data_IF_778435495451
#
_entry.id   IF_778435495451
#
_cell.length_a   1.000
_cell.length_b   1.000
_cell.length_c   1.000
_cell.angle_alpha   90.00
_cell.angle_beta   90.00
_cell.angle_gamma   90.00
#
_symmetry.space_group_name_H-M   'P 1'
#
loop_
_entity.id
_entity.type
_entity.pdbx_description
1 polymer ?
#
# COMPACT_ATOMS: atom_id res chain seq x y z
N UNK A 1 0.69 -24.85 -17.93
CA UNK A 1 0.33 -23.54 -16.79
C UNK A 1 1.64 -23.54 -16.63
N UNK A 2 2.50 -22.44 -17.09
CA UNK A 2 4.06 -22.19 -17.11
C UNK A 2 4.27 -20.67 -17.17
N UNK A 3 4.89 -20.59 -15.46
CA UNK A 3 5.16 -19.35 -15.54
C UNK A 3 7.11 -18.94 -16.18
N UNK A 4 7.39 -18.26 -17.45
CA UNK A 4 8.64 -18.59 -17.21
C UNK A 4 8.82 -16.90 -16.49
N UNK A 5 10.30 -17.07 -16.27
CA UNK A 5 10.64 -16.04 -15.98
C UNK A 5 11.79 -15.53 -16.55
N UNK A 6 11.89 -14.36 -17.28
CA UNK A 6 12.74 -13.97 -18.31
C UNK A 6 13.19 -12.50 -17.99
N UNK A 7 14.53 -12.53 -17.49
CA UNK A 7 15.11 -11.52 -17.39
C UNK A 7 15.49 -10.98 -18.12
N UNK A 8 15.85 -9.51 -18.26
CA UNK A 8 17.12 -8.46 -19.42
C UNK A 8 17.00 -7.22 -18.43
N UNK A 9 18.31 -7.42 -18.80
CA UNK A 9 19.44 -6.03 -18.07
C UNK A 9 19.62 -4.83 -19.31
N UNK A 10 19.91 -3.77 -18.92
CA UNK A 10 21.00 -2.87 -19.71
C UNK A 10 19.68 -1.92 -20.16
N UNK A 11 20.57 -0.48 -20.08
CA UNK A 11 20.87 0.26 -20.80
C UNK A 11 20.44 1.91 -19.81
N UNK A 12 22.23 2.01 -19.83
CA UNK A 12 22.76 3.57 -18.92
C UNK A 12 22.48 4.42 -20.40
N UNK A 13 22.12 5.57 -19.94
CA UNK A 13 21.96 6.90 -21.30
C UNK A 13 21.68 8.21 -20.32
N UNK A 14 22.86 8.84 -19.64
CA UNK A 14 23.42 9.96 -19.89
C UNK A 14 22.23 11.41 -19.41
N UNK A 15 22.52 12.35 -18.42
CA UNK A 15 22.43 13.58 -18.36
C UNK A 15 21.70 14.64 -19.33
N UNK A 16 20.85 15.30 -18.00
CA UNK A 16 20.56 16.79 -18.21
C UNK A 16 19.71 17.66 -17.38
N UNK A 17 20.14 18.78 -16.79
CA UNK A 17 19.37 19.40 -15.91
C UNK A 17 18.62 20.53 -16.23
N UNK A 18 17.32 20.64 -15.70
CA UNK A 18 16.53 22.11 -16.59
C UNK A 18 15.58 22.14 -15.18
N UNK A 19 14.73 23.34 -15.06
CA UNK A 19 14.51 23.65 -13.19
C UNK A 19 13.14 23.54 -12.97
N UNK A 20 12.74 23.82 -11.91
CA UNK A 20 11.59 23.16 -11.09
C UNK A 20 10.45 24.62 -11.28
N UNK A 21 9.14 24.03 -11.41
CA UNK A 21 8.56 24.56 -11.84
C UNK A 21 7.33 24.18 -11.03
N UNK A 22 6.87 24.80 -9.61
CA UNK A 22 5.32 24.79 -9.54
C UNK A 22 4.93 23.21 -8.31
N UNK A 23 5.79 22.84 -7.61
CA UNK A 23 4.67 22.04 -6.16
C UNK A 23 3.70 22.76 -5.36
N UNK A 24 2.44 22.77 -6.18
CA UNK A 24 1.45 23.16 -5.42
C UNK A 24 1.28 22.35 -4.10
N UNK A 25 1.42 23.14 -2.96
CA UNK A 25 1.24 22.49 -1.13
C UNK A 25 0.02 21.54 -1.82
N UNK A 26 0.75 20.74 -0.93
CA UNK A 26 -0.77 19.29 -0.44
C UNK A 26 -1.79 20.46 0.00
N UNK A 27 -2.66 20.78 -0.89
CA UNK A 27 -4.20 20.69 0.31
C UNK A 27 -5.02 20.42 1.15
N UNK A 28 -5.07 21.10 2.55
CA UNK A 28 -5.12 20.93 3.61
C UNK A 28 -6.24 20.08 3.91
N UNK A 29 -5.66 19.01 4.60
CA UNK A 29 -6.77 18.03 5.28
C UNK A 29 -8.32 18.67 5.80
N UNK A 30 -9.08 18.07 5.46
CA UNK A 30 -10.30 18.71 6.21
C UNK A 30 -11.45 17.23 6.47
N UNK A 31 -11.66 17.17 7.61
CA UNK A 31 -12.82 16.38 7.67
C UNK A 31 -12.53 14.73 8.45
N UNK A 32 -13.33 14.95 9.98
CA UNK A 32 -12.95 14.34 11.10
C UNK A 32 -12.44 12.77 11.47
N UNK A 33 -11.33 12.72 11.78
CA UNK A 33 -10.32 11.67 11.48
C UNK A 33 -10.99 10.08 11.58
N UNK A 34 -11.38 9.46 10.15
CA UNK A 34 -11.34 8.25 10.75
C UNK A 34 -10.21 7.69 9.76
N UNK A 35 -9.92 6.69 10.02
CA UNK A 35 -8.26 6.16 10.36
C UNK A 35 -8.15 6.13 8.48
N UNK A 36 -7.12 7.00 8.09
CA UNK A 36 -6.78 6.72 6.69
C UNK A 36 -6.47 6.16 6.04
N UNK A 37 -6.99 5.30 4.81
CA UNK A 37 -6.85 4.01 4.15
C UNK A 37 -5.78 4.18 3.53
N UNK A 38 -5.15 2.93 3.42
CA UNK A 38 -3.52 3.11 2.56
C UNK A 38 -4.14 2.34 1.30
N UNK A 39 -3.95 3.37 0.54
CA UNK A 39 -3.91 2.98 -1.24
C UNK A 39 -2.59 2.34 -1.72
N UNK A 40 -2.62 1.24 -2.07
CA UNK A 40 -1.81 0.17 -3.09
C UNK A 40 -2.25 0.26 -4.11
N UNK A 41 -0.91 0.49 -4.99
CA UNK A 41 -0.74 0.33 -6.51
C UNK A 41 0.17 -0.77 -7.03
N UNK A 42 0.34 -1.21 -8.27
CA UNK A 42 1.55 -2.08 -8.16
C UNK A 42 2.86 -1.65 -8.45
N UNK A 43 2.98 0.00 -8.54
CA UNK A 43 4.23 0.28 -8.04
C UNK A 43 4.78 0.48 -6.78
N UNK A 44 4.16 0.42 -5.77
CA UNK A 44 3.78 0.62 -4.51
C UNK A 44 5.30 -0.56 -4.32
N UNK A 45 6.50 0.16 -3.30
CA UNK A 45 7.44 -0.71 -2.71
C UNK A 45 6.73 -1.45 -1.47
N UNK A 46 6.65 -2.66 -1.31
CA UNK A 46 6.55 -3.52 0.32
C UNK A 46 6.84 -3.11 1.02
N UNK A 47 8.10 -2.76 1.39
CA UNK A 47 8.52 -2.59 2.82
C UNK A 47 8.21 -1.11 2.98
N UNK A 48 8.47 -0.24 2.31
CA UNK A 48 7.74 1.26 2.35
C UNK A 48 6.07 1.27 3.21
N UNK A 49 5.18 -0.19 2.49
CA UNK A 49 3.73 0.26 2.59
C UNK A 49 3.96 -0.68 4.11
N UNK A 50 4.23 -1.57 4.53
CA UNK A 50 4.58 -2.49 5.73
C UNK A 50 4.93 -1.48 6.94
N UNK A 51 5.89 -0.67 6.69
CA UNK A 51 6.14 0.40 7.56
C UNK A 51 5.16 1.04 8.10
N UNK A 52 4.42 1.99 6.72
CA UNK A 52 3.47 2.60 7.65
C UNK A 52 1.82 1.58 8.19
N UNK A 53 2.12 0.37 7.91
CA UNK A 53 0.63 -0.69 7.91
C UNK A 53 1.32 -1.07 9.78
N UNK A 54 2.75 -0.62 10.11
CA UNK A 54 3.09 -1.53 11.41
C UNK A 54 3.26 -0.06 12.32
N UNK A 55 3.26 1.05 11.40
CA UNK A 55 2.63 2.22 12.44
C UNK A 55 1.33 2.40 12.98
N UNK A 56 0.51 2.22 12.04
CA UNK A 56 -0.57 2.34 11.80
C UNK A 56 -1.28 1.15 12.98
N UNK A 57 -1.47 0.19 12.82
CA UNK A 57 -1.32 -0.38 13.91
C UNK A 57 -0.88 -0.35 15.35
N UNK A 58 0.58 -0.03 15.40
CA UNK A 58 1.08 0.66 16.57
C UNK A 58 0.37 1.42 17.61
N UNK A 59 -0.59 2.29 16.80
CA UNK A 59 -0.72 3.72 17.08
C UNK A 59 -2.81 3.21 17.32
N UNK A 60 -3.29 2.45 16.70
CA UNK A 60 -4.72 2.62 16.35
C UNK A 60 -5.08 0.80 16.42
N UNK A 61 -4.45 -0.13 16.48
CA UNK A 61 -4.63 -1.59 16.76
C UNK A 61 -4.82 -2.09 15.13
N UNK A 62 -5.61 -1.04 14.11
CA UNK A 62 -6.19 -1.46 12.98
C UNK A 62 -6.03 -0.52 11.89
N UNK A 63 -5.23 -1.45 10.93
CA UNK A 63 -5.22 -0.86 9.32
C UNK A 63 -6.10 -0.84 8.33
N UNK A 64 -6.74 -0.30 7.34
CA UNK A 64 -7.26 -0.44 6.01
C UNK A 64 -6.30 0.02 5.05
N UNK A 65 -5.99 -1.29 3.95
CA UNK A 65 -5.83 -1.51 3.06
C UNK A 65 -6.44 -1.55 1.60
N UNK A 66 -6.37 -0.87 0.40
CA UNK A 66 -7.32 -0.75 -0.34
C UNK A 66 -6.26 -0.95 -1.96
N UNK A 67 -6.38 -2.03 -2.72
CA UNK A 67 -5.89 -2.10 -3.46
C UNK A 67 -6.37 -2.77 -4.85
N UNK A 68 -6.43 -1.97 -6.30
CA UNK A 68 -7.21 -2.32 -7.48
C UNK A 68 -5.77 -3.18 -8.42
N UNK A 69 -6.87 -4.20 -8.68
CA UNK A 69 -6.13 -5.27 -9.64
C UNK A 69 -5.04 -6.26 -9.25
N UNK A 70 -4.20 -6.96 -9.87
CA UNK A 70 -3.58 -7.88 -9.43
C UNK A 70 -2.13 -7.46 -8.94
N UNK A 71 -1.60 -6.47 -9.51
CA UNK A 71 -0.06 -6.03 -9.05
C UNK A 71 -0.18 -5.33 -7.67
N UNK A 72 -1.38 -4.44 -8.20
CA UNK A 72 -1.35 -3.33 -6.49
C UNK A 72 -1.66 -4.84 -5.29
N UNK A 73 -2.36 -5.53 -5.68
CA UNK A 73 -2.78 -6.92 -4.66
C UNK A 73 -1.87 -7.36 -4.21
N UNK A 74 -0.98 -7.96 -5.09
CA UNK A 74 -0.05 -8.74 -4.84
C UNK A 74 1.53 -7.95 -3.67
N UNK A 75 1.29 -6.80 -3.97
CA UNK A 75 2.00 -5.33 -3.29
C UNK A 75 1.62 -5.45 -1.82
N UNK A 76 0.02 -5.44 -1.87
CA UNK A 76 -0.33 -4.97 -0.53
C UNK A 76 -0.04 -6.47 0.39
N UNK A 77 -0.48 -7.39 -0.29
CA UNK A 77 -0.12 -9.12 0.42
C UNK A 77 1.37 -8.85 0.85
N UNK A 78 2.48 -8.71 0.55
CA UNK A 78 3.53 -8.72 0.18
C UNK A 78 3.68 -7.72 1.76
N UNK A 79 3.50 -6.24 1.19
CA UNK A 79 3.44 -5.52 2.71
C UNK A 79 3.03 -6.52 3.97
N UNK A 80 1.72 -6.57 3.64
CA UNK A 80 1.03 -6.90 4.93
C UNK A 80 2.30 -8.35 5.88
N UNK A 81 2.59 -9.55 4.91
CA UNK A 81 3.67 -9.94 5.15
C UNK A 81 4.56 -9.63 5.80
N UNK A 82 5.50 -8.64 5.94
CA UNK A 82 6.72 -8.05 5.97
C UNK A 82 6.04 -7.54 7.59
N UNK A 83 5.06 -6.71 7.24
CA UNK A 83 4.55 -5.98 8.36
C UNK A 83 3.93 -7.07 9.97
N UNK A 84 3.78 -8.08 9.59
CA UNK A 84 3.85 -8.62 10.25
C UNK A 84 5.33 -9.46 10.93
N UNK A 85 6.12 -9.45 10.05
CA UNK A 85 7.40 -9.67 11.24
C UNK A 85 7.92 -8.57 12.22
N UNK A 86 7.42 -7.19 11.65
CA UNK A 86 7.72 -5.98 12.24
C UNK A 86 7.07 -6.02 13.84
N UNK A 87 5.69 -6.26 13.65
CA UNK A 87 4.78 -6.25 14.61
C UNK A 87 5.39 -7.42 15.82
N UNK A 88 5.31 -8.25 14.90
CA UNK A 88 6.05 -9.27 16.00
C UNK A 88 7.01 -9.17 17.05
N UNK A 89 8.07 -8.49 16.41
CA UNK A 89 9.65 -8.22 17.38
C UNK A 89 8.81 -7.43 18.33
N UNK A 90 7.31 -6.83 18.15
CA UNK A 90 7.15 -5.64 19.50
C UNK A 90 6.34 -6.68 20.05
N UNK A 91 5.63 -8.04 19.79
CA UNK A 91 5.10 -8.94 20.83
C UNK A 91 3.41 -8.51 19.92
N UNK A 92 3.31 -8.15 18.90
CA UNK A 92 1.80 -7.81 18.56
C UNK A 92 1.55 -8.74 17.11
N UNK A 93 0.58 -9.64 17.82
CA UNK A 93 0.11 -10.51 16.92
C UNK A 93 -0.70 -9.78 15.93
N UNK A 94 -0.98 -9.77 14.72
CA UNK A 94 -1.97 -9.19 13.83
C UNK A 94 -2.84 -10.68 12.74
N UNK A 95 -4.12 -10.35 12.49
CA UNK A 95 -4.80 -11.00 11.61
C UNK A 95 -5.45 -10.07 10.05
N UNK A 96 -5.21 -10.62 9.07
CA UNK A 96 -5.29 -9.91 7.94
C UNK A 96 -6.94 -10.64 7.60
N UNK A 97 -8.36 -9.67 7.48
CA UNK A 97 -9.62 -10.41 6.70
C UNK A 97 -9.54 -9.24 5.48
N UNK A 98 -9.76 -10.04 4.47
CA UNK A 98 -10.29 -9.60 3.01
C UNK A 98 -11.30 -9.40 2.55
N UNK A 99 -11.92 -8.56 1.87
CA UNK A 99 -13.31 -8.21 1.20
C UNK A 99 -13.32 -7.71 -0.18
N UNK A 100 -14.36 -7.41 -0.50
CA UNK A 100 -14.40 -6.72 -1.97
C UNK A 100 -15.06 -5.57 -1.33
N UNK A 101 -14.77 -4.22 -2.07
CA UNK A 101 -15.37 -2.70 -1.57
C UNK A 101 -15.18 -2.39 -3.10
N UNK A 102 -16.31 -1.27 -3.02
CA UNK A 102 -16.36 -0.21 -4.72
C UNK A 102 -15.63 0.97 -4.33
N UNK A 103 -14.49 1.58 -5.02
CA UNK A 103 -13.87 2.79 -5.01
C UNK A 103 -14.04 3.42 -6.40
N UNK A 104 -13.94 4.62 -6.07
CA UNK A 104 -14.21 5.94 -6.69
C UNK A 104 -12.77 6.18 -7.54
N UNK A 105 -12.66 5.84 -9.25
CA UNK A 105 -11.50 6.28 -9.61
C UNK A 105 -12.02 7.01 -10.78
N UNK A 106 -11.60 8.68 -10.72
CA UNK A 106 -12.21 9.38 -11.80
C UNK A 106 -13.56 9.34 -11.97
N UNK A 107 -14.31 9.16 -12.79
CA UNK A 107 -15.77 9.50 -13.38
C UNK A 107 -15.87 7.44 -12.72
N UNK A 108 -15.30 6.69 -12.56
CA UNK A 108 -15.54 5.24 -12.80
C UNK A 108 -15.72 4.38 -11.62
N UNK A 109 -16.46 3.73 -11.15
CA UNK A 109 -16.60 3.07 -10.18
C UNK A 109 -15.90 1.56 -10.68
N UNK A 110 -14.99 1.08 -9.48
CA UNK A 110 -14.15 0.32 -9.34
C UNK A 110 -14.07 -1.13 -8.69
N UNK A 111 -14.12 -1.87 -8.81
CA UNK A 111 -14.19 -3.26 -7.77
C UNK A 111 -12.89 -3.29 -7.41
N UNK A 112 -12.85 -2.88 -5.92
CA UNK A 112 -11.06 -2.88 -5.15
C UNK A 112 -10.97 -4.64 -4.23
N UNK A 113 -9.97 -4.53 -3.64
CA UNK A 113 -9.66 -5.74 -2.64
C UNK A 113 -9.23 -4.61 -1.66
N UNK A 114 -10.16 -4.63 -0.65
CA UNK A 114 -9.71 -4.37 0.84
C UNK A 114 -9.33 -5.30 1.70
N UNK A 115 -8.27 -4.84 2.12
CA UNK A 115 -7.58 -5.84 3.41
C UNK A 115 -7.31 -5.08 4.75
N UNK A 116 -8.58 -5.88 5.72
CA UNK A 116 -8.22 -5.23 6.97
C UNK A 116 -7.56 -5.70 7.60
N UNK A 117 -6.36 -5.13 8.28
CA UNK A 117 -5.45 -5.58 9.36
C UNK A 117 -5.92 -5.65 11.14
N UNK A 118 -5.85 -5.93 11.60
CA UNK A 118 -6.01 -6.06 12.87
C UNK A 118 -5.26 -6.74 14.18
N UNK A 119 -5.18 -6.46 15.28
CA UNK A 119 -4.69 -7.30 16.26
C UNK A 119 -5.36 -8.40 16.71
N UNK A 120 -4.84 -9.48 17.13
CA UNK A 120 -5.34 -10.98 16.83
C UNK A 120 -6.05 -10.76 18.27
N UNK A 121 -7.22 -10.55 18.86
CA UNK A 121 -8.36 -10.63 20.32
C UNK A 121 -7.75 -11.97 20.94
#
# INVERSE_FOLDING_TARGET
>A
MEILYSNIEGLEGTSSTQPEEGRKAPEARTGGGRPSVLKVSARSRPTSVAGAIAGVIRELGRAEIQAIGAGATNQAVKAIAIARSYLQEDGIEVVCVPSFTEVQIGQEERTAIRLVVERRA
#
